data_IF_090323865652
#
_entry.id   IF_090323865652
#
_cell.length_a   1.000
_cell.length_b   1.000
_cell.length_c   1.000
_cell.angle_alpha   90.00
_cell.angle_beta   90.00
_cell.angle_gamma   90.00
#
_symmetry.space_group_name_H-M   'P 1'
#
loop_
_entity.id
_entity.type
_entity.pdbx_description
1 polymer ?
#
# COMPACT_ATOMS: atom_id res chain seq x y z
N UNK A 1 -14.73 8.08 39.80
CA UNK A 1 -14.35 9.20 39.63
C UNK A 1 -13.02 9.50 40.89
N UNK A 2 -12.10 9.60 40.64
CA UNK A 2 -10.81 10.09 41.09
C UNK A 2 -10.15 11.07 40.30
N UNK A 3 -9.58 12.47 40.96
CA UNK A 3 -9.34 13.48 40.83
C UNK A 3 -8.54 13.90 39.74
N UNK A 4 -8.42 15.34 39.02
CA UNK A 4 -7.63 15.98 38.42
C UNK A 4 -6.71 16.51 39.37
N UNK A 5 -5.57 16.81 38.68
CA UNK A 5 -4.65 17.50 39.16
C UNK A 5 -3.88 18.51 38.06
N UNK A 6 -4.58 19.57 37.98
CA UNK A 6 -3.86 20.94 36.86
C UNK A 6 -2.99 21.77 37.63
N UNK A 7 -1.55 21.68 37.58
CA UNK A 7 -0.58 22.63 37.47
C UNK A 7 -0.19 23.52 36.49
N UNK A 8 -0.75 25.00 36.75
CA UNK A 8 -0.42 25.80 35.78
C UNK A 8 0.92 26.46 36.62
N UNK A 9 1.69 27.30 35.58
CA UNK A 9 2.72 28.57 35.35
C UNK A 9 3.83 28.41 36.63
N UNK A 10 4.64 28.59 35.93
CA UNK A 10 5.63 29.80 36.03
C UNK A 10 6.76 30.24 34.66
N UNK A 11 6.61 31.37 34.38
CA UNK A 11 7.38 31.67 33.10
C UNK A 11 8.23 32.58 33.53
N UNK A 12 9.59 32.26 33.16
CA UNK A 12 10.96 33.52 33.25
C UNK A 12 11.13 33.85 31.76
N UNK A 13 10.97 34.90 31.19
CA UNK A 13 11.93 35.88 30.05
C UNK A 13 13.04 36.30 30.28
N UNK A 14 13.66 36.15 29.62
CA UNK A 14 15.22 36.95 29.68
C UNK A 14 15.08 36.84 28.47
N UNK A 15 15.58 38.67 27.85
CA UNK A 15 16.22 39.03 26.73
C UNK A 15 17.40 39.08 27.00
N UNK A 16 17.74 38.73 25.32
CA UNK A 16 19.23 39.20 24.99
C UNK A 16 19.83 39.08 23.66
N UNK A 17 20.18 40.74 23.51
CA UNK A 17 20.17 41.52 22.15
C UNK A 17 20.54 40.64 21.06
N UNK A 18 20.47 41.12 19.66
CA UNK A 18 20.60 40.90 18.33
C UNK A 18 21.87 41.50 18.17
N UNK A 19 22.67 40.47 17.22
CA UNK A 19 23.74 40.46 16.25
C UNK A 19 23.40 40.82 14.44
N UNK A 20 23.31 41.10 13.84
CA UNK A 20 22.97 41.02 12.27
C UNK A 20 24.72 40.39 12.12
N UNK A 21 24.65 39.62 10.92
CA UNK A 21 25.41 39.01 10.11
C UNK A 21 25.04 38.85 8.84
N UNK A 22 24.77 40.24 7.79
CA UNK A 22 24.88 40.14 6.26
C UNK A 22 26.48 38.82 5.98
N UNK A 23 25.80 37.82 5.32
CA UNK A 23 26.87 37.05 4.30
C UNK A 23 25.99 36.42 3.47
N UNK A 24 26.44 37.29 1.95
CA UNK A 24 25.81 36.94 0.27
C UNK A 24 26.63 35.62 0.26
N UNK A 25 26.24 34.44 0.03
CA UNK A 25 26.71 33.43 -0.60
C UNK A 25 25.58 32.00 -1.07
N UNK A 26 25.56 32.44 -2.53
CA UNK A 26 25.12 31.14 -3.41
C UNK A 26 24.28 30.18 -2.87
N UNK A 27 23.13 29.91 -3.85
CA UNK A 27 22.38 28.98 -3.60
C UNK A 27 22.93 27.98 -4.46
N UNK A 28 23.33 27.15 -4.31
CA UNK A 28 23.51 25.76 -4.71
C UNK A 28 22.55 25.10 -4.07
N UNK A 29 21.58 24.63 -5.20
CA UNK A 29 20.26 23.33 -4.58
C UNK A 29 21.11 22.00 -4.55
N UNK A 30 20.88 21.93 -3.33
CA UNK A 30 21.25 20.93 -2.39
C UNK A 30 19.98 20.11 -2.30
N UNK A 31 19.46 19.14 -2.79
CA UNK A 31 18.19 18.20 -2.51
C UNK A 31 18.83 17.10 -1.89
N UNK A 32 18.53 17.54 -0.25
CA UNK A 32 19.31 16.83 0.46
C UNK A 32 17.76 15.70 0.93
N UNK A 33 17.88 14.59 0.28
CA UNK A 33 17.33 13.04 0.47
C UNK A 33 17.30 12.66 2.27
N UNK A 34 16.49 13.53 3.25
CA UNK A 34 16.34 12.83 4.41
C UNK A 34 15.59 11.44 4.21
N UNK A 35 15.80 10.39 4.23
CA UNK A 35 15.54 9.06 4.69
C UNK A 35 15.84 9.07 5.94
N UNK A 36 14.62 8.98 7.07
CA UNK A 36 15.22 8.37 8.35
C UNK A 36 14.97 7.27 8.65
N UNK A 37 15.89 6.17 7.74
CA UNK A 37 16.18 4.76 8.10
C UNK A 37 17.09 4.48 9.39
N UNK A 38 16.62 4.06 10.32
CA UNK A 38 16.75 3.25 11.28
C UNK A 38 17.21 1.20 11.15
N UNK A 39 18.56 1.78 10.22
CA UNK A 39 18.78 -0.02 10.22
C UNK A 39 18.44 -1.12 10.95
N UNK A 40 18.23 -1.82 11.39
CA UNK A 40 18.40 -2.95 12.18
C UNK A 40 19.29 -4.35 12.32
N UNK A 41 20.24 -4.15 11.75
CA UNK A 41 21.15 -5.84 12.07
C UNK A 41 20.59 -6.46 12.53
N UNK A 42 19.98 -7.43 12.42
CA UNK A 42 20.15 -8.87 12.51
C UNK A 42 20.57 -10.01 11.22
N UNK A 43 21.38 -10.41 11.41
CA UNK A 43 22.74 -11.09 10.20
C UNK A 43 21.48 -11.88 9.36
N UNK A 44 22.23 -11.69 7.67
CA UNK A 44 21.80 -12.27 6.82
C UNK A 44 20.64 -11.39 6.24
N UNK A 45 20.76 -10.87 5.81
CA UNK A 45 19.43 -9.31 5.20
C UNK A 45 18.53 -8.60 6.33
N UNK A 46 19.16 -6.96 6.15
CA UNK A 46 19.10 -6.57 7.24
C UNK A 46 17.72 -5.93 6.85
N UNK A 47 16.68 -6.42 8.06
CA UNK A 47 15.15 -5.43 7.94
C UNK A 47 15.18 -3.78 7.74
N UNK A 48 15.01 -2.89 6.46
CA UNK A 48 14.81 -2.00 6.67
C UNK A 48 13.81 -0.89 7.38
N UNK A 49 13.91 -0.70 8.43
CA UNK A 49 13.05 -0.36 8.92
C UNK A 49 13.06 1.36 9.18
N UNK A 50 11.59 1.61 8.33
CA UNK A 50 11.82 2.94 7.52
C UNK A 50 10.76 3.52 8.75
N UNK A 51 10.80 5.49 9.48
CA UNK A 51 10.05 6.14 10.51
C UNK A 51 9.70 7.00 9.52
N UNK A 52 9.42 7.02 7.86
CA UNK A 52 8.97 8.15 7.08
C UNK A 52 8.75 7.60 5.85
N UNK A 53 7.98 8.36 4.91
CA UNK A 53 7.78 7.91 3.76
C UNK A 53 8.26 9.42 2.85
N UNK A 54 8.33 9.59 1.77
CA UNK A 54 8.43 10.31 0.87
C UNK A 54 7.31 9.99 -0.23
N UNK A 55 6.21 10.57 -0.07
CA UNK A 55 4.90 10.17 -0.78
C UNK A 55 4.26 11.34 -1.79
N UNK A 56 3.26 11.39 -2.84
CA UNK A 56 2.37 12.17 -3.13
C UNK A 56 1.36 12.20 -3.61
N UNK A 57 0.12 12.62 -3.47
CA UNK A 57 -1.13 12.21 -3.58
C UNK A 57 -1.31 13.02 -5.05
N UNK A 58 -0.92 12.83 -5.80
CA UNK A 58 -0.67 13.58 -7.27
C UNK A 58 -1.65 14.61 -7.64
N UNK A 59 -2.05 15.87 -6.74
CA UNK A 59 -2.67 16.74 -6.76
C UNK A 59 -1.64 17.89 -8.08
N UNK A 60 -0.92 17.84 -8.37
CA UNK A 60 -0.14 18.52 -9.41
C UNK A 60 0.02 18.01 -10.74
N UNK A 61 0.42 19.24 -11.46
CA UNK A 61 0.91 18.17 -12.49
C UNK A 61 2.57 18.15 -12.55
N UNK A 62 3.34 18.28 -12.12
CA UNK A 62 4.39 17.78 -11.78
C UNK A 62 4.51 16.72 -11.05
N UNK A 63 3.74 16.30 -9.93
CA UNK A 63 4.35 14.94 -9.60
C UNK A 63 2.93 14.12 -10.53
N UNK A 64 2.12 14.10 -11.00
CA UNK A 64 1.21 13.39 -12.34
C UNK A 64 2.53 13.19 -13.44
N UNK A 65 3.17 14.30 -13.86
CA UNK A 65 3.90 14.03 -14.47
C UNK A 65 5.37 12.74 -14.65
N UNK A 66 5.88 13.00 -12.95
CA UNK A 66 6.61 12.29 -12.72
C UNK A 66 6.00 11.07 -13.07
N UNK A 67 4.99 10.46 -12.42
CA UNK A 67 4.67 9.13 -12.21
C UNK A 67 3.59 8.29 -13.26
N UNK A 68 3.41 9.56 -14.28
CA UNK A 68 3.12 9.30 -15.89
C UNK A 68 3.98 8.90 -16.45
N UNK A 69 5.23 9.29 -16.29
CA UNK A 69 6.45 8.98 -17.35
C UNK A 69 6.90 8.16 -16.70
N UNK A 70 7.43 7.65 -15.49
CA UNK A 70 7.64 6.14 -14.82
C UNK A 70 6.59 4.93 -15.35
N UNK A 71 5.12 5.03 -14.92
CA UNK A 71 4.13 3.97 -15.59
C UNK A 71 4.35 3.79 -17.06
N UNK A 72 4.62 4.86 -17.70
CA UNK A 72 4.88 4.45 -19.63
C UNK A 72 6.11 3.93 -19.52
N UNK A 73 7.13 4.70 -19.09
CA UNK A 73 8.24 3.74 -19.37
C UNK A 73 8.36 2.49 -18.83
N UNK A 74 7.76 1.82 -17.83
CA UNK A 74 7.43 0.49 -16.95
C UNK A 74 6.72 -0.01 -18.25
N UNK A 75 6.58 0.01 -19.55
CA UNK A 75 5.64 -0.46 -20.39
C UNK A 75 3.46 -0.71 -19.98
N UNK A 76 3.65 0.37 -18.83
CA UNK A 76 2.18 0.52 -18.90
C UNK A 76 1.72 1.19 -20.39
N UNK A 77 0.40 0.93 -20.50
CA UNK A 77 -0.46 1.28 -21.71
C UNK A 77 -0.84 2.70 -21.33
N UNK A 78 -0.99 3.26 -22.08
CA UNK A 78 -0.98 4.89 -22.31
C UNK A 78 -2.45 4.75 -21.59
N UNK A 79 -3.37 3.96 -22.46
CA UNK A 79 -4.82 4.11 -21.90
C UNK A 79 -5.03 3.65 -20.89
N UNK A 80 -4.23 2.65 -19.80
CA UNK A 80 -4.61 2.60 -18.80
C UNK A 80 -3.91 3.48 -17.81
N UNK A 81 -2.68 4.29 -17.80
CA UNK A 81 -2.14 5.25 -17.40
C UNK A 81 -3.31 6.63 -17.39
N UNK A 82 -4.13 6.66 -18.51
CA UNK A 82 -5.18 7.71 -18.79
C UNK A 82 -6.01 7.85 -17.95
N UNK A 83 -6.43 6.60 -17.56
CA UNK A 83 -7.77 6.09 -17.06
C UNK A 83 -7.05 6.01 -15.41
N UNK A 84 -5.56 5.86 -15.08
CA UNK A 84 -5.64 6.30 -13.83
C UNK A 84 -5.76 7.33 -13.27
N UNK A 85 -5.11 8.29 -13.95
CA UNK A 85 -5.13 9.71 -13.81
C UNK A 85 -6.69 10.25 -13.59
N UNK A 86 -7.43 9.79 -14.33
CA UNK A 86 -8.82 10.45 -14.17
C UNK A 86 -9.32 9.76 -13.07
N UNK A 87 -9.55 8.58 -12.48
CA UNK A 87 -10.02 8.17 -11.21
C UNK A 87 -8.85 9.27 -9.62
N UNK A 88 -7.93 9.84 -9.63
CA UNK A 88 -6.97 10.23 -9.26
C UNK A 88 -7.82 11.69 -9.18
N UNK A 89 -7.89 12.21 -10.42
CA UNK A 89 -8.17 13.66 -10.14
C UNK A 89 -9.91 13.78 -9.91
N UNK A 90 -10.66 12.49 -10.08
CA UNK A 90 -11.53 12.61 -9.67
C UNK A 90 -12.26 12.16 -7.81
N UNK A 91 -11.18 11.57 -7.82
CA UNK A 91 -10.83 11.47 -6.18
C UNK A 91 -10.62 13.20 -5.97
N UNK A 92 -9.58 13.58 -6.22
CA UNK A 92 -9.04 14.82 -5.53
C UNK A 92 -10.25 15.92 -6.06
N UNK A 93 -11.13 16.03 -6.69
CA UNK A 93 -12.31 16.97 -6.91
C UNK A 93 -13.03 16.52 -5.84
N UNK A 94 -13.73 15.15 -5.78
CA UNK A 94 -14.91 14.76 -4.86
C UNK A 94 -14.35 15.06 -3.18
N UNK A 95 -13.62 14.82 -2.53
CA UNK A 95 -12.33 15.47 -1.51
C UNK A 95 -11.96 17.27 -1.03
N UNK A 96 -12.64 17.82 -2.38
CA UNK A 96 -11.97 19.18 -2.59
C UNK A 96 -10.47 19.34 -2.29
N UNK A 97 -9.50 18.47 -2.84
CA UNK A 97 -8.36 18.29 -2.28
C UNK A 97 -7.94 18.56 -0.55
N UNK A 98 -9.14 18.34 0.13
CA UNK A 98 -8.86 18.59 1.53
C UNK A 98 -8.16 17.09 1.75
N UNK A 99 -6.91 18.47 2.80
CA UNK A 99 -5.90 17.12 2.97
C UNK A 99 -4.63 16.15 2.48
N UNK A 100 -4.81 16.51 0.94
CA UNK A 100 -4.03 15.91 0.14
C UNK A 100 -2.99 17.06 -0.20
N UNK A 101 -1.64 15.97 -0.29
CA UNK A 101 -0.09 16.78 -0.36
C UNK A 101 -0.13 17.43 -1.90
N UNK A 102 0.97 18.34 -2.04
CA UNK A 102 1.08 18.75 -3.01
C UNK A 102 2.49 18.16 -3.37
N UNK A 103 3.06 17.76 -4.82
CA UNK A 103 4.40 17.28 -5.37
C UNK A 103 5.15 16.14 -4.03
N UNK A 104 6.12 15.51 -4.33
CA UNK A 104 6.41 14.66 -3.58
C UNK A 104 7.19 15.09 -2.35
N UNK A 105 6.38 15.21 -0.81
CA UNK A 105 6.66 15.44 0.46
C UNK A 105 7.44 14.26 1.12
N UNK A 106 7.78 14.43 2.50
CA UNK A 106 8.62 13.70 3.62
C UNK A 106 6.80 14.23 4.52
N UNK A 107 6.59 12.43 5.24
CA UNK A 107 5.96 12.38 6.67
C UNK A 107 6.62 11.34 6.93
N UNK A 108 6.58 12.09 8.67
CA UNK A 108 7.39 11.15 9.62
C UNK A 108 6.47 10.15 9.92
N UNK A 109 5.60 9.34 8.97
CA UNK A 109 4.88 8.57 9.61
C UNK A 109 4.85 7.53 7.74
N UNK A 110 4.54 6.24 7.86
CA UNK A 110 3.95 5.16 6.82
C UNK A 110 2.74 5.45 6.86
N UNK A 111 2.00 6.09 7.62
CA UNK A 111 0.15 6.38 7.24
C UNK A 111 0.21 7.69 7.77
N UNK A 112 0.10 8.16 6.68
CA UNK A 112 -0.17 9.57 6.35
C UNK A 112 -1.77 9.54 6.96
N UNK A 113 -2.43 10.72 7.81
CA UNK A 113 -3.46 10.69 8.48
C UNK A 113 -4.89 11.22 7.67
N UNK A 114 -5.57 10.31 6.99
CA UNK A 114 -6.82 10.94 6.30
C UNK A 114 -8.12 11.49 6.75
N UNK A 115 -8.95 12.16 6.76
CA UNK A 115 -9.75 12.35 7.19
C UNK A 115 -11.19 11.47 6.09
N UNK A 116 -11.17 10.16 6.30
CA UNK A 116 -11.92 9.07 5.92
C UNK A 116 -13.35 9.38 6.04
N UNK A 117 -13.94 9.44 6.84
CA UNK A 117 -15.13 9.96 7.07
C UNK A 117 -15.78 10.77 6.69
N UNK A 118 -14.87 12.48 6.55
CA UNK A 118 -15.01 13.46 5.58
C UNK A 118 -15.45 12.87 4.01
N UNK A 119 -14.25 11.81 3.32
CA UNK A 119 -13.69 11.45 2.49
C UNK A 119 -15.23 10.39 1.57
N UNK A 120 -15.93 9.87 2.21
CA UNK A 120 -16.94 9.23 1.92
C UNK A 120 -18.06 9.62 2.27
N UNK A 121 -18.09 10.80 3.23
CA UNK A 121 -19.46 11.63 2.96
C UNK A 121 -19.74 12.24 1.52
N UNK A 122 -18.30 13.08 1.36
CA UNK A 122 -18.68 13.89 0.10
C UNK A 122 -18.50 12.85 -1.13
N UNK A 123 -18.13 11.89 -0.90
CA UNK A 123 -18.50 10.55 -2.25
C UNK A 123 -19.75 10.22 -2.12
N UNK A 124 -20.52 10.14 -1.05
CA UNK A 124 -21.49 9.85 -0.97
C UNK A 124 -23.14 11.42 -1.06
N UNK A 125 -22.68 12.22 -0.92
CA UNK A 125 -23.22 13.40 -1.32
C UNK A 125 -23.21 13.36 -3.34
N UNK A 126 -22.04 13.11 -3.76
CA UNK A 126 -22.26 12.79 -5.23
C UNK A 126 -22.41 11.44 -5.57
N UNK A 127 -22.64 10.50 -5.49
CA UNK A 127 -22.86 9.56 -5.74
C UNK A 127 -23.11 8.06 -5.07
N UNK A 128 -24.23 8.08 -3.93
CA UNK A 128 -24.81 7.16 -2.95
C UNK A 128 -24.54 5.40 -3.19
N UNK A 129 -24.49 4.73 -3.95
CA UNK A 129 -24.34 3.96 -4.50
C UNK A 129 -22.30 3.68 -5.28
N UNK A 130 -22.23 4.23 -5.20
CA UNK A 130 -20.66 4.07 -5.70
C UNK A 130 -19.88 4.49 -4.85
N UNK A 131 -18.91 3.36 -3.94
CA UNK A 131 -18.11 3.62 -2.95
C UNK A 131 -16.55 3.92 -3.53
N UNK A 132 -16.66 3.54 -5.21
CA UNK A 132 -15.22 4.56 -5.11
C UNK A 132 -14.75 2.94 -5.89
N UNK A 133 -13.30 3.24 -5.75
CA UNK A 133 -12.18 2.02 -6.63
C UNK A 133 -11.21 1.99 -5.49
N UNK A 134 -10.83 0.83 -5.09
CA UNK A 134 -9.90 0.66 -3.62
C UNK A 134 -8.57 -0.11 -4.64
N UNK A 135 -7.41 -0.61 -3.67
CA UNK A 135 -6.36 -0.85 -4.26
C UNK A 135 -6.44 -1.89 -4.84
N UNK A 136 -7.39 -2.84 -5.21
CA UNK A 136 -7.27 -4.13 -6.24
C UNK A 136 -8.08 -3.46 -7.70
N UNK A 137 -8.93 -2.89 -7.74
CA UNK A 137 -9.61 -2.48 -9.19
C UNK A 137 -8.57 -1.42 -9.29
N UNK A 138 -7.73 -0.56 -8.75
CA UNK A 138 -6.66 0.44 -9.17
C UNK A 138 -5.69 -0.07 -9.71
N UNK A 139 -4.79 -1.09 -9.01
CA UNK A 139 -3.66 -2.22 -9.53
C UNK A 139 -3.65 -3.14 -10.77
N UNK A 140 -4.94 -3.47 -10.64
CA UNK A 140 -5.57 -4.15 -12.18
C UNK A 140 -5.94 -3.47 -13.17
N UNK A 141 -6.56 -2.80 -12.95
CA UNK A 141 -7.05 -0.83 -13.87
C UNK A 141 -5.78 -0.87 -14.51
N UNK A 142 -4.37 -0.80 -13.79
CA UNK A 142 -3.48 -0.75 -14.16
C UNK A 142 -2.51 -1.74 -15.22
N UNK A 143 -2.56 -3.03 -14.63
CA UNK A 143 -1.63 -3.69 -15.22
C UNK A 143 -2.08 -5.02 -15.34
N UNK A 144 -3.65 -4.98 -15.97
CA UNK A 144 -4.15 -6.14 -16.52
C UNK A 144 -3.57 -6.65 -17.96
N UNK A 145 -3.26 -5.62 -19.03
CA UNK A 145 -2.47 -6.04 -19.76
C UNK A 145 -0.99 -6.78 -19.92
N UNK A 146 -0.96 -7.20 -18.72
CA UNK A 146 0.83 -7.55 -18.21
C UNK A 146 0.29 -8.85 -17.56
N UNK A 147 -0.91 -9.23 -16.91
CA UNK A 147 -0.94 -10.55 -16.50
C UNK A 147 -1.96 -11.01 -17.68
N UNK A 148 -1.77 -12.51 -17.56
CA UNK A 148 -2.59 -13.86 -18.68
C UNK A 148 -2.88 -14.53 -17.61
N UNK A 149 -3.94 -15.30 -17.92
CA UNK A 149 -4.76 -16.58 -16.99
C UNK A 149 -5.60 -17.19 -18.06
N UNK A 150 -4.79 -18.51 -17.91
CA UNK A 150 -4.98 -19.60 -18.86
C UNK A 150 -6.51 -19.65 -18.75
N UNK A 151 -7.64 -19.65 -20.07
CA UNK A 151 -8.88 -20.38 -19.21
C UNK A 151 -9.77 -19.60 -18.69
N UNK A 152 -10.05 -18.65 -18.80
CA UNK A 152 -10.54 -17.57 -17.89
C UNK A 152 -11.92 -18.19 -17.51
N UNK A 153 -12.64 -18.89 -16.51
CA UNK A 153 -13.37 -19.56 -16.28
C UNK A 153 -14.76 -18.54 -15.92
N UNK A 154 -16.07 -18.66 -16.23
CA UNK A 154 -16.85 -17.57 -15.28
C UNK A 154 -17.05 -18.07 -13.88
N UNK A 155 -17.01 -17.28 -13.18
CA UNK A 155 -16.92 -17.89 -11.66
C UNK A 155 -18.06 -17.08 -11.02
N UNK A 156 -19.05 -17.46 -10.49
CA UNK A 156 -19.17 -16.32 -9.13
C UNK A 156 -18.61 -15.72 -8.45
N UNK A 157 -19.29 -14.56 -8.37
CA UNK A 157 -18.39 -13.21 -7.49
C UNK A 157 -18.36 -13.77 -5.69
N UNK A 158 -17.40 -14.07 -5.52
CA UNK A 158 -17.26 -14.69 -4.23
C UNK A 158 -17.16 -13.20 -3.38
N UNK A 159 -17.89 -13.59 -2.16
CA UNK A 159 -18.37 -12.49 -0.92
C UNK A 159 -17.02 -11.42 -0.66
N UNK A 160 -15.84 -11.78 -0.86
CA UNK A 160 -14.38 -11.08 -0.52
C UNK A 160 -14.31 -10.17 -2.14
N UNK A 161 -15.14 -10.17 -3.05
CA UNK A 161 -15.44 -9.38 -4.03
C UNK A 161 -16.56 -8.53 -3.79
N UNK A 162 -17.43 -8.81 -3.21
CA UNK A 162 -18.78 -7.93 -3.51
C UNK A 162 -18.86 -6.46 -3.11
N UNK A 163 -17.51 -5.75 -3.00
CA UNK A 163 -17.61 -4.30 -2.40
C UNK A 163 -16.71 -3.82 -3.90
N UNK A 164 -16.28 -4.77 -4.12
CA UNK A 164 -15.00 -4.39 -5.63
C UNK A 164 -15.93 -4.53 -6.76
N UNK A 165 -17.06 -5.38 -7.15
CA UNK A 165 -17.70 -5.41 -8.42
C UNK A 165 -18.46 -4.37 -9.03
N UNK A 166 -19.01 -3.61 -7.85
CA UNK A 166 -19.94 -2.31 -8.16
C UNK A 166 -19.04 -1.21 -8.84
N UNK A 167 -17.81 -0.80 -8.42
CA UNK A 167 -17.20 0.36 -8.89
C UNK A 167 -15.82 -0.64 -9.79
N UNK A 168 -15.82 -1.70 -9.78
CA UNK A 168 -14.95 -2.17 -11.09
C UNK A 168 -16.21 -2.51 -12.29
N UNK A 169 -17.21 -2.54 -12.37
CA UNK A 169 -18.40 -2.55 -13.65
C UNK A 169 -18.46 -0.90 -13.62
N UNK A 170 -17.85 0.16 -13.63
CA UNK A 170 -17.95 1.39 -13.66
C UNK A 170 -16.90 2.03 -14.35
N UNK A 171 -16.01 1.18 -14.30
CA UNK A 171 -14.38 1.41 -15.38
C UNK A 171 -14.96 1.68 -16.43
N UNK A 172 -14.11 2.81 -17.33
CA UNK A 172 -14.79 2.81 -18.72
C UNK A 172 -14.09 1.67 -19.73
N UNK A 173 -12.98 0.61 -19.03
CA UNK A 173 -12.67 -0.22 -19.66
C UNK A 173 -13.17 -1.80 -19.34
N UNK A 174 -14.45 -1.23 -19.62
CA UNK A 174 -15.08 -2.76 -18.20
C UNK A 174 -15.28 -3.92 -19.35
N UNK A 175 -15.53 -5.18 -19.11
CA UNK A 175 -15.71 -5.86 -20.18
C UNK A 175 -15.76 -7.14 -19.16
N UNK A 176 -16.94 -8.25 -19.99
CA UNK A 176 -17.06 -9.39 -18.69
C UNK A 176 -16.22 -10.53 -18.89
N UNK A 177 -15.46 -10.31 -19.70
CA UNK A 177 -13.36 -11.20 -19.84
C UNK A 177 -12.89 -10.89 -18.84
N UNK A 178 -12.57 -9.14 -18.31
CA UNK A 178 -11.88 -8.83 -17.86
C UNK A 178 -13.01 -8.86 -16.07
N UNK A 179 -13.58 -8.49 -15.95
CA UNK A 179 -14.23 -9.05 -14.67
C UNK A 179 -13.96 -10.57 -14.23
N UNK A 180 -14.29 -11.56 -14.99
CA UNK A 180 -13.75 -13.03 -15.20
C UNK A 180 -12.37 -12.98 -14.53
N UNK A 181 -11.57 -12.28 -15.54
CA UNK A 181 -10.04 -12.35 -14.77
C UNK A 181 -9.95 -11.31 -13.59
N UNK A 182 -10.42 -10.25 -13.26
CA UNK A 182 -10.70 -9.35 -11.94
C UNK A 182 -11.01 -11.14 -10.66
N UNK A 183 -11.84 -11.07 -10.80
CA UNK A 183 -12.64 -12.36 -10.31
C UNK A 183 -11.67 -13.83 -9.76
N UNK A 184 -11.27 -14.36 -10.52
CA UNK A 184 -9.99 -15.32 -10.64
C UNK A 184 -8.43 -15.25 -9.84
N UNK A 185 -8.51 -13.55 -10.19
CA UNK A 185 -7.48 -13.24 -9.99
C UNK A 185 -7.38 -12.86 -8.51
N UNK A 186 -8.54 -12.20 -7.86
CA UNK A 186 -8.69 -12.17 -6.19
C UNK A 186 -9.86 -12.71 -5.59
N UNK A 187 -10.15 -13.78 -6.33
CA UNK A 187 -10.97 -14.70 -5.27
C UNK A 187 -10.35 -15.09 -3.92
N UNK A 188 -10.46 -15.45 -2.78
CA UNK A 188 -9.89 -16.07 -1.51
C UNK A 188 -9.53 -17.19 -2.57
N UNK A 189 -8.58 -17.98 -1.31
CA UNK A 189 -7.94 -18.93 -1.08
C UNK A 189 -8.23 -19.76 -0.20
N UNK A 190 -8.80 -21.05 0.30
CA UNK A 190 -8.74 -21.56 1.37
C UNK A 190 -7.76 -22.10 1.81
N UNK A 191 -8.05 -21.96 2.77
CA UNK A 191 -6.59 -22.36 3.69
C UNK A 191 -7.41 -23.43 4.96
N UNK A 192 -6.40 -23.29 5.93
CA UNK A 192 -6.76 -23.86 7.18
C UNK A 192 -6.47 -22.88 7.91
N UNK A 193 -7.12 -22.55 9.57
CA UNK A 193 -6.69 -21.79 10.37
C UNK A 193 -5.27 -22.25 11.20
N UNK A 194 -4.90 -23.38 10.84
CA UNK A 194 -3.38 -23.45 11.65
C UNK A 194 -2.17 -24.00 10.51
N UNK A 195 -2.63 -23.35 9.43
CA UNK A 195 -1.46 -23.38 7.96
C UNK A 195 -0.42 -22.47 8.52
N UNK A 196 0.91 -23.11 8.88
CA UNK A 196 2.10 -22.14 8.34
C UNK A 196 2.21 -21.19 7.50
N UNK A 197 2.96 -19.97 7.39
CA UNK A 197 3.48 -18.88 6.44
C UNK A 197 3.91 -19.73 5.20
N UNK A 198 4.89 -20.80 5.23
CA UNK A 198 5.43 -21.56 4.08
C UNK A 198 4.16 -22.48 3.60
N UNK A 199 3.49 -23.00 4.41
CA UNK A 199 1.97 -23.28 3.69
C UNK A 199 1.01 -22.46 3.16
N UNK A 200 1.00 -21.72 3.63
CA UNK A 200 0.18 -20.58 2.65
C UNK A 200 0.97 -19.61 1.70
N UNK A 201 2.03 -18.94 1.88
CA UNK A 201 2.72 -19.00 -0.03
C UNK A 201 2.93 -20.24 -0.33
N UNK A 202 3.15 -21.61 -0.25
CA UNK A 202 3.15 -22.91 -1.32
C UNK A 202 1.60 -22.66 -1.71
N UNK A 203 0.53 -22.50 -1.27
CA UNK A 203 -0.82 -22.80 -1.32
C UNK A 203 -1.33 -21.55 -2.61
N UNK A 204 -0.32 -20.33 -2.55
CA UNK A 204 -0.96 -19.34 -3.13
C UNK A 204 0.30 -19.32 -4.99
N UNK A 205 1.36 -20.00 -4.70
CA UNK A 205 1.58 -20.47 -5.56
C UNK A 205 1.28 -21.40 -6.61
N UNK A 206 0.42 -22.21 -5.58
CA UNK A 206 -0.30 -23.43 -6.66
C UNK A 206 -1.47 -23.51 -7.30
N UNK A 207 -2.42 -22.12 -6.34
CA UNK A 207 -3.10 -21.71 -6.65
C UNK A 207 -3.15 -20.80 -8.21
N UNK A 208 -2.28 -19.71 -8.29
CA UNK A 208 -1.77 -19.53 -9.24
C UNK A 208 -1.90 -20.26 -10.53
N UNK A 209 -0.65 -20.71 -10.38
CA UNK A 209 -0.20 -22.04 -11.45
C UNK A 209 -0.93 -22.58 -11.79
N UNK A 210 -2.33 -23.40 -10.91
CA UNK A 210 -3.20 -24.35 -11.24
C UNK A 210 -4.26 -23.01 -12.04
N UNK A 211 -4.47 -21.96 -11.82
CA UNK A 211 -5.45 -20.91 -12.63
C UNK A 211 -4.81 -20.85 -13.77
N UNK A 212 -3.49 -21.22 -14.05
CA UNK A 212 -2.80 -20.47 -14.89
C UNK A 212 -2.00 -19.00 -15.22
N UNK A 213 -2.30 -18.29 -13.84
CA UNK A 213 -2.24 -17.45 -13.86
C UNK A 213 -0.69 -16.85 -14.62
N UNK A 214 -0.11 -15.88 -15.49
CA UNK A 214 1.00 -15.49 -15.79
C UNK A 214 1.15 -14.55 -15.77
N UNK A 215 2.93 -13.45 -15.48
CA UNK A 215 3.09 -12.66 -15.75
C UNK A 215 3.71 -12.17 -16.26
N UNK A 216 3.04 -11.24 -17.46
CA UNK A 216 4.71 -10.90 -18.87
C UNK A 216 5.51 -10.18 -18.05
N UNK A 217 6.81 -10.38 -18.42
CA UNK A 217 8.16 -9.64 -18.06
C UNK A 217 7.91 -8.20 -18.65
N UNK A 218 7.59 -7.57 -18.00
CA UNK A 218 7.38 -5.91 -18.00
C UNK A 218 8.35 -5.15 -16.96
N UNK A 219 8.54 -3.91 -16.96
CA UNK A 219 9.26 -3.29 -15.89
C UNK A 219 8.33 -2.91 -14.66
N UNK A 220 7.23 -2.69 -15.20
CA UNK A 220 5.83 -2.93 -14.20
C UNK A 220 5.69 -3.81 -12.96
N UNK A 221 5.56 -3.97 -11.54
CA UNK A 221 5.40 -5.62 -11.22
C UNK A 221 3.95 -4.89 -10.35
N UNK A 222 3.21 -6.08 -10.40
CA UNK A 222 2.35 -6.12 -9.32
C UNK A 222 3.00 -6.93 -7.72
N UNK A 223 2.48 -5.67 -6.80
CA UNK A 223 2.91 -6.22 -5.48
C UNK A 223 1.50 -6.66 -4.54
N UNK A 224 1.48 -8.00 -4.30
CA UNK A 224 0.55 -8.38 -3.67
C UNK A 224 0.55 -8.57 -1.86
N UNK A 225 0.00 -8.08 -1.23
CA UNK A 225 0.19 -8.43 0.23
C UNK A 225 -0.59 -9.72 1.01
N UNK A 226 -0.93 -10.44 0.68
CA UNK A 226 -1.84 -11.43 1.69
C UNK A 226 -1.54 -11.46 2.94
N UNK A 227 -2.88 -11.85 3.71
CA UNK A 227 -3.49 -12.07 4.65
C UNK A 227 -3.94 -13.30 5.02
N UNK A 228 -3.99 -13.59 6.11
CA UNK A 228 -4.60 -15.39 6.91
C UNK A 228 -5.76 -15.15 7.47
N UNK A 229 -6.75 -14.81 6.95
CA UNK A 229 -8.19 -14.76 7.59
C UNK A 229 -8.68 -16.18 8.43
N UNK A 230 -8.65 -15.66 9.66
CA UNK A 230 -8.59 -16.73 10.69
C UNK A 230 -9.96 -16.78 11.47
N UNK A 231 -10.71 -15.56 11.42
CA UNK A 231 -11.88 -14.95 12.05
C UNK A 231 -12.82 -16.03 12.32
N UNK A 232 -13.17 -17.18 11.55
CA UNK A 232 -14.12 -17.94 11.55
C UNK A 232 -13.16 -19.27 11.32
N UNK A 233 -12.39 -19.75 12.56
CA UNK A 233 -11.53 -20.76 11.49
C UNK A 233 -11.78 -22.19 10.60
N UNK A 234 -13.00 -21.91 10.48
CA UNK A 234 -13.78 -23.45 9.50
C UNK A 234 -13.61 -22.95 8.49
N UNK A 235 -13.74 -21.48 7.71
CA UNK A 235 -13.67 -20.92 6.82
C UNK A 235 -12.16 -19.87 6.22
N UNK A 236 -10.92 -20.36 7.17
CA UNK A 236 -10.08 -19.82 7.23
C UNK A 236 -9.75 -19.90 5.48
N UNK A 237 -9.04 -18.74 4.99
CA UNK A 237 -8.64 -18.03 3.52
C UNK A 237 -7.32 -17.18 3.47
N UNK A 238 -6.63 -17.03 2.62
CA UNK A 238 -5.72 -16.24 1.93
C UNK A 238 -6.10 -15.29 1.05
N UNK A 239 -6.04 -13.88 1.25
CA UNK A 239 -6.84 -13.18 0.41
C UNK A 239 -5.87 -11.93 0.20
N UNK A 240 -5.72 -11.04 -0.50
CA UNK A 240 -5.39 -9.80 -1.03
C UNK A 240 -5.28 -9.20 0.40
N UNK A 241 -4.68 -8.87 0.95
CA UNK A 241 -5.47 -7.09 2.31
C UNK A 241 -4.98 -5.96 1.23
N UNK A 242 -3.49 -6.06 0.89
CA UNK A 242 -3.13 -4.72 0.23
C UNK A 242 -2.49 -4.97 -1.68
N UNK A 243 -2.80 -4.44 -2.21
CA UNK A 243 -2.04 -4.71 -3.65
C UNK A 243 -1.93 -3.02 -4.61
N UNK A 244 -0.72 -2.91 -5.25
CA UNK A 244 -0.42 -1.56 -5.82
C UNK A 244 0.81 -1.90 -7.17
N UNK A 245 1.15 -1.04 -7.75
CA UNK A 245 2.21 -1.14 -8.77
C UNK A 245 3.45 -0.68 -8.66
N UNK A 246 4.50 -1.45 -8.45
CA UNK A 246 5.85 -1.26 -8.50
C UNK A 246 6.47 -0.79 -9.61
N UNK A 247 7.23 0.46 -10.30
CA UNK A 247 7.89 0.66 -11.37
C UNK A 247 9.04 0.84 -10.74
N UNK A 248 10.41 1.26 -12.00
CA UNK A 248 11.77 1.80 -11.80
C UNK A 248 11.23 3.13 -12.08
N UNK A 249 12.01 4.09 -11.37
CA UNK A 249 12.27 5.40 -10.92
C UNK A 249 13.90 6.01 -12.04
N UNK A 250 13.37 7.01 -11.53
CA UNK A 250 15.24 7.95 -11.90
C UNK A 250 16.02 7.39 -10.87
N UNK A 251 17.36 7.56 -11.26
CA UNK A 251 18.47 6.97 -10.67
C UNK A 251 18.78 5.97 -9.94
N UNK A 252 17.61 4.49 -10.04
CA UNK A 252 17.82 3.36 -10.02
C UNK A 252 16.57 3.45 -8.70
N UNK A 253 16.18 4.38 -7.98
CA UNK A 253 14.56 4.15 -7.61
C UNK A 253 13.73 3.62 -7.88
N UNK A 254 12.22 3.15 -6.92
CA UNK A 254 11.26 2.51 -7.37
C UNK A 254 10.21 3.56 -7.20
N UNK A 255 9.44 3.72 -7.45
CA UNK A 255 7.89 4.36 -7.77
C UNK A 255 7.07 3.21 -6.93
N UNK A 256 6.23 3.38 -6.03
CA UNK A 256 4.83 2.56 -5.77
C UNK A 256 4.33 3.09 -5.58
N UNK A 257 2.86 3.17 -6.52
CA UNK A 257 1.58 3.46 -6.67
C UNK A 257 0.36 3.01 -6.11
N UNK A 258 -0.53 3.31 -5.36
CA UNK A 258 -1.39 2.67 -4.37
C UNK A 258 -2.34 3.15 -4.46
N UNK A 259 -3.13 2.78 -4.53
CA UNK A 259 -4.71 2.81 -3.83
C UNK A 259 -4.94 2.59 -2.52
N UNK A 260 -4.66 3.09 -1.12
CA UNK A 260 -5.40 3.40 0.19
C UNK A 260 -6.26 2.09 0.33
N UNK A 261 -6.87 2.97 0.22
CA UNK A 261 -8.86 1.92 0.80
C UNK A 261 -9.74 2.74 -0.75
N UNK A 262 -10.94 2.77 -0.26
CA UNK A 262 -12.10 3.27 -1.08
C UNK A 262 -12.05 4.60 -0.81
N UNK A 263 -11.97 4.88 0.57
CA UNK A 263 -12.17 6.36 1.38
C UNK A 263 -10.98 7.00 1.47
N UNK A 264 -9.10 6.41 0.66
CA UNK A 264 -8.42 6.98 1.79
C UNK A 264 -7.87 7.21 -0.01
N UNK A 265 -6.54 8.12 -0.03
CA UNK A 265 -6.27 8.82 -1.53
C UNK A 265 -5.36 7.62 -2.39
N UNK A 266 -5.29 8.34 -3.39
CA UNK A 266 -4.60 7.51 -3.85
C UNK A 266 -3.16 8.05 -3.51
N UNK A 267 -2.07 7.42 -4.18
CA UNK A 267 -0.49 7.76 -3.45
C UNK A 267 0.69 7.18 -4.78
N UNK A 268 1.42 8.02 -4.45
CA UNK A 268 2.50 7.09 -5.12
C UNK A 268 4.02 7.85 -4.27
N UNK A 269 4.71 6.92 -3.85
CA UNK A 269 6.16 6.33 -2.89
C UNK A 269 7.06 5.81 -3.37
N UNK A 270 8.26 6.25 -2.89
CA UNK A 270 9.40 6.79 -3.29
C UNK A 270 9.98 5.44 -2.61
N UNK A 271 10.81 4.80 -3.15
CA UNK A 271 11.94 4.04 -2.24
C UNK A 271 12.99 3.59 -2.95
N UNK A 272 14.37 3.57 -2.46
CA UNK A 272 15.53 3.62 -2.95
C UNK A 272 15.40 1.32 -3.37
N UNK A 273 14.74 0.73 -3.06
CA UNK A 273 14.79 -0.58 -3.55
C UNK A 273 13.60 -1.33 -2.70
N UNK A 274 13.81 -2.83 -2.98
CA UNK A 274 12.51 -3.52 -2.56
C UNK A 274 12.96 -3.68 -0.90
N UNK A 275 14.02 -3.84 -0.34
CA UNK A 275 13.91 -3.95 1.36
C UNK A 275 13.25 -2.51 2.04
N UNK A 276 13.74 -1.55 1.44
CA UNK A 276 12.65 -0.34 1.79
C UNK A 276 11.26 -0.06 1.44
N UNK A 277 10.83 -0.77 0.27
CA UNK A 277 9.32 -1.32 0.28
C UNK A 277 8.90 -2.57 0.82
N UNK A 278 9.72 -3.83 1.47
CA UNK A 278 9.25 -4.58 2.07
C UNK A 278 8.91 -4.27 3.66
N UNK A 279 9.96 -3.11 4.25
CA UNK A 279 9.90 -2.58 5.16
C UNK A 279 8.73 -1.44 5.48
N UNK A 280 8.34 -0.79 4.51
CA UNK A 280 7.15 0.54 4.24
C UNK A 280 5.54 -0.98 4.68
N UNK A 281 5.52 -2.16 3.88
CA UNK A 281 4.43 -2.82 3.75
C UNK A 281 4.22 -3.62 4.96
N UNK A 282 5.26 -3.69 5.60
CA UNK A 282 5.25 -4.74 6.79
C UNK A 282 5.99 -4.31 7.66
N UNK A 283 5.77 -2.87 7.87
CA UNK A 283 6.01 -1.97 8.99
C UNK A 283 4.06 -1.13 9.04
N UNK A 284 3.30 -1.52 8.14
CA UNK A 284 2.01 -1.29 7.90
C UNK A 284 0.93 -2.61 8.79
N UNK A 285 1.51 -3.62 7.88
CA UNK A 285 0.68 -4.90 7.63
C UNK A 285 0.81 -5.87 8.70
N UNK A 286 1.91 -5.61 9.01
CA UNK A 286 2.63 -7.08 9.73
C UNK A 286 2.67 -6.63 11.04
N UNK A 287 1.48 -6.25 12.17
CA UNK A 287 1.39 -5.65 13.01
C UNK A 287 0.69 -6.29 13.85
N UNK A 288 0.12 -7.42 13.68
CA UNK A 288 -0.72 -8.14 14.79
C UNK A 288 0.07 -8.88 15.08
N UNK A 289 0.03 -9.03 16.65
CA UNK A 289 0.33 -9.86 18.30
C UNK A 289 -0.28 -10.61 18.71
N UNK A 290 -1.52 -11.07 18.12
CA UNK A 290 -2.44 -12.01 18.99
C UNK A 290 -1.37 -13.53 18.40
N UNK A 291 -0.79 -13.67 17.51
CA UNK A 291 -0.68 -15.13 16.74
C UNK A 291 -1.62 -15.64 16.19
N UNK A 292 -3.12 -15.73 16.02
CA UNK A 292 -4.17 -16.67 15.42
C UNK A 292 -3.86 -17.13 14.08
N UNK A 293 -3.28 -16.36 13.35
CA UNK A 293 -3.33 -16.65 12.03
C UNK A 293 -1.46 -16.62 11.27
N UNK A 294 -1.05 -16.80 10.31
CA UNK A 294 0.21 -16.65 9.86
C UNK A 294 0.56 -15.39 9.30
N UNK A 295 1.46 -14.75 9.57
CA UNK A 295 1.85 -13.21 9.25
C UNK A 295 1.53 -13.36 7.92
N UNK A 296 1.33 -11.97 7.44
CA UNK A 296 1.42 -11.51 5.96
C UNK A 296 2.42 -12.02 5.13
N UNK A 297 2.66 -12.33 4.20
CA UNK A 297 3.96 -12.04 3.20
C UNK A 297 3.09 -10.93 1.63
N UNK A 298 4.79 -10.85 1.32
CA UNK A 298 4.44 -10.01 -0.09
C UNK A 298 4.67 -11.26 -1.59
N UNK A 299 3.80 -10.98 -2.21
CA UNK A 299 4.60 -11.19 -3.45
C UNK A 299 4.80 -10.03 -4.55
N UNK A 300 5.56 -10.18 -5.40
CA UNK A 300 5.71 -9.96 -6.84
C UNK A 300 5.72 -10.72 -7.86
N UNK A 301 4.45 -10.33 -8.66
CA UNK A 301 4.69 -10.84 -9.80
C UNK A 301 4.27 -12.53 -9.68
N UNK A 302 3.71 -12.69 -8.53
CA UNK A 302 2.74 -14.31 -8.51
C UNK A 302 3.66 -15.03 -7.76
N UNK A 303 5.19 -14.39 -7.26
CA UNK A 303 5.93 -15.51 -6.97
C UNK A 303 6.11 -14.11 -5.38
N UNK A 304 7.10 -14.90 -4.14
CA UNK A 304 7.34 -14.38 -3.04
C UNK A 304 8.64 -13.26 -3.91
N UNK A 305 8.51 -12.55 -2.58
CA UNK A 305 9.54 -10.84 -3.46
C UNK A 305 10.30 -11.80 -2.75
N UNK A 306 11.52 -11.27 -3.76
CA UNK A 306 13.24 -12.31 -3.31
C UNK A 306 13.91 -11.44 -1.71
N UNK A 307 13.30 -10.20 -1.73
CA UNK A 307 13.91 -9.21 -0.10
C UNK A 307 12.64 -9.21 0.99
N UNK A 308 11.78 -10.45 0.58
CA UNK A 308 10.72 -10.62 1.84
C UNK A 308 11.88 -10.78 2.84
N UNK A 309 10.89 -9.96 3.77
CA UNK A 309 11.53 -9.65 5.34
C UNK A 309 10.35 -9.50 6.34
N UNK A 310 9.95 -10.74 7.09
CA UNK A 310 9.26 -9.92 8.34
C UNK A 310 9.32 -8.89 9.69
N UNK A 311 8.53 -8.20 9.88
CA UNK A 311 8.87 -7.16 10.49
C UNK A 311 9.27 -7.29 12.27
N UNK A 312 10.38 -7.09 12.33
CA UNK A 312 11.22 -7.81 13.69
C UNK A 312 10.62 -7.00 15.12
N UNK A 313 9.68 -6.38 15.03
CA UNK A 313 9.24 -5.66 16.06
C UNK A 313 8.29 -6.52 16.35
N UNK A 314 7.45 -7.29 15.23
CA UNK A 314 6.18 -7.89 15.69
C UNK A 314 6.95 -9.49 16.04
N UNK A 315 7.60 -9.58 15.77
CA UNK A 315 8.40 -11.08 15.70
C UNK A 315 8.68 -11.16 17.76
N UNK A 316 9.58 -9.99 17.87
CA UNK A 316 9.75 -9.40 19.01
C UNK A 316 8.77 -9.90 20.19
N UNK A 317 7.34 -9.05 19.91
CA UNK A 317 6.41 -8.95 20.54
C UNK A 317 5.79 -10.67 20.82
N UNK A 318 5.52 -10.91 19.64
CA UNK A 318 4.78 -12.45 19.79
C UNK A 318 5.71 -13.86 20.51
N UNK A 319 7.35 -13.33 20.46
CA UNK A 319 8.04 -14.06 21.25
C UNK A 319 7.90 -13.58 22.72
N UNK A 320 7.75 -12.33 22.60
CA UNK A 320 7.44 -12.28 24.40
C UNK A 320 5.75 -12.66 24.89
N UNK A 321 4.94 -12.61 24.41
CA UNK A 321 3.47 -12.89 24.51
C UNK A 321 3.65 -14.31 24.81
N UNK A 322 4.35 -15.37 24.44
CA UNK A 322 4.52 -16.52 24.05
C UNK A 322 5.62 -17.09 25.36
N UNK A 323 6.36 -16.23 26.20
CA UNK A 323 6.73 -16.10 27.34
C UNK A 323 6.36 -15.61 28.57
N UNK A 324 5.83 -14.90 28.46
CA UNK A 324 4.32 -14.39 29.60
C UNK A 324 3.90 -15.62 30.06
N UNK A 325 3.78 -16.18 31.18
CA UNK A 325 2.62 -17.29 31.87
C UNK A 325 1.54 -16.32 32.10
N UNK A 326 0.15 -16.71 31.00
CA UNK A 326 -0.89 -16.50 31.27
C UNK A 326 -1.38 -16.05 32.72
N UNK A 327 -1.83 -14.91 33.16
CA UNK A 327 -2.09 -14.34 34.30
C UNK A 327 -3.41 -15.04 34.50
N UNK A 328 -3.95 -16.36 35.69
CA UNK A 328 -4.79 -16.95 35.98
C UNK A 328 -5.56 -15.60 36.34
#
# INVERSE_FOLDING_TARGET
MKKLALLCSLGIIIAGCSIQIDHAATTTDTTQTQSGIIATETGTQSYVQLTGIRYSNMTDAQSQAEVKNALLKADVSQTAVQAFFAMVDDFTKIVEGKGLNHGFTWAETLTPEYDSDFYQQQRNNIHQDFMGYNCRITAFSLLQDAIKIKDVPETEIPENLMFDMPGFRSIQSYTKEKANKFVNLFAQIPTTATATQTENIQKVKDTLAKKGVEFLNTKASLISVFFHDVIDPSTANLFIGHIGVLVPSENGELLFIEKIAFDQPYQAVKFKNRAELNGYLMGKYDVDYSGEGSRPFIFENGSLMADFQLNPATTQQLKANLQSPASE
#
